data_IF_417585902431
#
_entry.id   IF_417585902431
#
_cell.length_a   1.000
_cell.length_b   1.000
_cell.length_c   1.000
_cell.angle_alpha   90.00
_cell.angle_beta   90.00
_cell.angle_gamma   90.00
#
_symmetry.space_group_name_H-M   'P 1'
#
loop_
_entity.id
_entity.type
_entity.pdbx_description
1 polymer ?
#
# COMPACT_ATOMS: atom_id res chain seq x y z
N UNK A 1 -15.20 -2.21 -11.50
CA UNK A 1 -13.73 -1.65 -12.74
C UNK A 1 -12.15 -1.86 -12.08
N UNK A 2 -11.08 -1.48 -12.54
CA UNK A 2 -9.40 -2.10 -11.79
C UNK A 2 -9.41 -0.49 -11.30
N UNK A 3 -8.53 -0.75 -10.17
CA UNK A 3 -8.65 0.01 -8.72
C UNK A 3 -6.48 0.27 -8.53
N UNK A 4 -6.21 1.19 -8.58
CA UNK A 4 -4.50 1.01 -8.46
C UNK A 4 -4.57 1.95 -6.94
N UNK A 5 -3.89 1.67 -6.23
CA UNK A 5 -3.92 2.71 -5.11
C UNK A 5 -2.31 2.80 -4.37
N UNK A 6 -1.96 3.87 -4.10
CA UNK A 6 -0.36 3.88 -3.86
C UNK A 6 -0.49 4.31 -2.20
N UNK A 7 0.16 3.86 -1.31
CA UNK A 7 0.37 4.46 0.43
C UNK A 7 1.47 4.26 0.74
N UNK A 8 2.18 5.36 1.08
CA UNK A 8 3.64 5.61 1.35
C UNK A 8 3.99 5.43 3.13
N UNK A 9 2.74 5.16 3.92
CA UNK A 9 2.75 5.64 5.34
C UNK A 9 1.36 4.70 5.58
N UNK A 10 1.70 4.56 7.25
CA UNK A 10 0.29 3.65 8.14
C UNK A 10 -1.11 4.43 8.11
N UNK A 11 -0.52 5.98 8.08
CA UNK A 11 -1.74 6.51 7.88
C UNK A 11 -2.69 6.54 6.90
N UNK A 12 -1.81 6.22 5.31
CA UNK A 12 -2.36 5.93 4.56
C UNK A 12 -2.86 4.52 4.19
N UNK A 13 -2.19 3.74 4.72
CA UNK A 13 -2.93 2.34 4.79
C UNK A 13 -4.31 2.08 5.40
N UNK A 14 -4.47 3.06 6.48
CA UNK A 14 -5.40 3.20 7.06
C UNK A 14 -7.12 3.59 6.43
N UNK A 15 -7.09 5.19 5.86
CA UNK A 15 -7.72 5.70 5.42
C UNK A 15 -8.03 5.17 3.50
N UNK A 16 -6.90 4.42 2.56
CA UNK A 16 -7.24 3.82 1.69
C UNK A 16 -7.80 2.33 1.99
N UNK A 17 -7.99 1.50 3.15
CA UNK A 17 -8.45 0.37 3.44
C UNK A 17 -9.89 1.13 3.83
N UNK A 18 -10.42 1.96 4.44
CA UNK A 18 -11.85 2.63 4.31
C UNK A 18 -12.23 2.87 2.54
N UNK A 19 -11.61 3.60 1.73
CA UNK A 19 -11.63 3.62 0.79
C UNK A 19 -11.90 2.52 -0.35
N UNK A 20 -11.50 1.72 0.08
CA UNK A 20 -11.52 0.04 -0.62
C UNK A 20 -12.94 -0.23 -0.26
N UNK A 21 -13.55 -0.36 1.04
CA UNK A 21 -14.70 -0.99 1.51
C UNK A 21 -15.78 -0.34 0.91
N UNK A 22 -15.52 1.04 0.88
CA UNK A 22 -16.84 2.04 0.32
C UNK A 22 -17.04 1.72 -1.49
N UNK A 23 -15.65 1.32 -1.79
CA UNK A 23 -15.71 1.52 -3.76
C UNK A 23 -16.47 -0.23 -3.58
N UNK A 24 -16.00 -0.63 -2.84
CA UNK A 24 -16.99 -2.47 -3.06
C UNK A 24 -18.18 -2.63 -3.02
N UNK A 25 -18.23 -2.03 -1.98
CA UNK A 25 -19.90 -1.47 -1.78
C UNK A 25 -20.85 -1.06 -2.88
N UNK A 26 -20.26 -0.31 -3.58
CA UNK A 26 -20.77 0.59 -4.86
C UNK A 26 -19.92 -0.24 -6.11
N UNK A 27 -19.14 -1.03 -6.29
CA UNK A 27 -18.71 -1.82 -7.22
C UNK A 27 -18.20 -3.47 -6.73
N UNK A 28 -19.06 -4.38 -6.48
CA UNK A 28 -18.60 -5.53 -6.09
C UNK A 28 -17.69 -5.92 -7.03
N UNK A 29 -17.50 -5.82 -8.20
CA UNK A 29 -16.57 -6.51 -9.25
C UNK A 29 -15.15 -5.46 -9.11
N UNK A 30 -14.82 -4.64 -8.58
CA UNK A 30 -14.02 -3.64 -7.99
C UNK A 30 -12.56 -4.77 -7.90
N UNK A 31 -12.10 -4.35 -8.56
CA UNK A 31 -10.43 -4.90 -8.61
C UNK A 31 -9.55 -4.15 -7.98
N UNK A 32 -8.88 -4.67 -6.80
CA UNK A 32 -8.02 -3.90 -6.03
C UNK A 32 -6.68 -4.14 -6.71
N UNK A 33 -5.52 -3.36 -7.12
CA UNK A 33 -3.81 -3.66 -6.92
C UNK A 33 -3.61 -2.48 -6.10
N UNK A 34 -2.36 -2.93 -4.97
CA UNK A 34 -2.14 -2.18 -4.38
C UNK A 34 -0.65 -2.02 -3.77
N UNK A 35 0.07 -0.36 -3.53
CA UNK A 35 1.17 -0.58 -2.08
C UNK A 35 0.55 -0.01 -1.48
N UNK A 36 0.59 -0.88 0.01
CA UNK A 36 -0.11 -0.35 1.44
C UNK A 36 0.48 -1.58 2.80
N UNK A 37 -0.12 -1.67 3.57
CA UNK A 37 0.13 -2.15 4.55
C UNK A 37 -1.19 -3.09 5.06
N UNK A 38 -1.28 -3.97 6.35
CA UNK A 38 -1.97 -5.34 6.73
C UNK A 38 -3.39 -4.80 6.93
N UNK A 39 -3.94 -3.47 6.49
CA UNK A 39 -5.15 -2.46 6.50
C UNK A 39 -5.56 -3.06 5.26
N UNK A 40 -5.03 -2.73 3.74
CA UNK A 40 -5.52 -2.68 2.47
C UNK A 40 -5.40 -4.13 2.39
N UNK A 41 -4.58 -4.80 2.86
CA UNK A 41 -4.29 -6.32 2.90
C UNK A 41 -5.94 -6.81 3.16
N UNK A 42 -6.46 -6.78 4.65
CA UNK A 42 -7.14 -7.65 4.93
C UNK A 42 -8.46 -7.07 4.23
N UNK A 43 -8.92 -5.97 3.15
CA UNK A 43 -9.71 -5.61 2.59
C UNK A 43 -9.94 -6.39 1.38
N UNK A 44 -8.45 -7.04 0.77
CA UNK A 44 -8.54 -7.66 -0.66
C UNK A 44 -8.25 -7.14 -1.42
N UNK A 45 -7.97 -8.34 -2.39
CA UNK A 45 -7.24 -7.55 -3.74
C UNK A 45 -5.38 -8.00 -3.57
N UNK A 46 -4.86 -7.38 -4.81
CA UNK A 46 -3.44 -7.84 -5.06
C UNK A 46 -2.14 -6.53 -4.21
N UNK A 47 -2.12 -7.22 -3.14
CA UNK A 47 -0.85 -6.36 -2.93
C UNK A 47 0.52 -6.63 -3.71
N UNK A 48 1.25 -4.82 -3.87
CA UNK A 48 2.21 -5.53 -4.84
C UNK A 48 3.65 -4.97 -3.89
N UNK A 49 3.26 -4.39 -3.02
CA UNK A 49 4.59 -4.06 -2.25
C UNK A 49 3.81 -3.88 -0.77
N UNK A 50 4.60 -4.00 0.26
CA UNK A 50 4.51 -3.20 1.43
C UNK A 50 5.74 -2.01 1.78
N UNK A 51 4.75 -0.98 1.80
CA UNK A 51 5.19 0.40 2.88
C UNK A 51 6.53 -0.30 3.31
N UNK A 52 6.64 -0.83 4.23
CA UNK A 52 7.73 -1.24 4.81
C UNK A 52 9.29 -1.81 3.82
N UNK A 53 8.57 -2.50 2.94
CA UNK A 53 10.14 -2.65 1.78
C UNK A 53 10.47 -1.71 1.17
N UNK A 54 9.83 -0.56 1.02
CA UNK A 54 10.45 0.65 0.82
C UNK A 54 10.89 1.75 1.93
N UNK A 55 10.53 1.75 2.95
CA UNK A 55 11.38 2.12 4.17
C UNK A 55 13.15 1.35 4.24
N UNK A 56 13.97 1.57 3.04
CA UNK A 56 15.40 1.37 3.44
C UNK A 56 15.60 2.87 4.37
N UNK A 57 15.31 2.30 5.65
CA UNK A 57 16.27 2.89 6.93
C UNK A 57 17.46 2.21 7.17
N UNK A 58 18.24 2.86 7.10
CA UNK A 58 20.24 2.96 7.74
C UNK A 58 20.63 3.34 6.92
N UNK A 59 21.74 4.12 7.77
CA UNK A 59 22.80 4.84 7.39
C UNK A 59 23.88 3.78 6.61
N UNK A 60 23.55 2.31 6.57
CA UNK A 60 24.56 1.99 5.47
C UNK A 60 24.83 2.55 4.65
N UNK A 61 23.64 2.24 3.24
CA UNK A 61 23.57 2.27 2.22
C UNK A 61 24.50 3.86 2.09
N UNK A 62 24.63 5.10 2.61
CA UNK A 62 24.92 6.48 2.90
C UNK A 62 26.41 6.46 3.55
N UNK A 63 26.60 5.54 4.52
CA UNK A 63 28.28 5.45 4.34
C UNK A 63 29.22 4.70 3.11
N UNK A 64 28.38 4.00 2.33
CA UNK A 64 29.06 3.14 1.59
C UNK A 64 28.69 3.87 0.27
N UNK A 65 28.70 5.05 0.31
CA UNK A 65 28.88 5.66 -0.95
C UNK A 65 29.29 6.95 -0.63
N UNK A 66 29.85 7.08 0.43
CA UNK A 66 31.20 7.86 0.87
C UNK A 66 32.59 7.33 0.09
N UNK A 67 32.80 7.84 -1.13
CA UNK A 67 34.43 7.58 -1.49
C UNK A 67 34.75 8.75 -1.95
#
# INVERSE_FOLDING_TARGET
>A
MKYYLIVGEASGDLHASRLMIALKEKDPDATFRFFGGDMMSAVGGVRVKHYRELAYMGFIPVLLHLR
#
